data_IF_647413268733
#
_entry.id   IF_647413268733
#
_cell.length_a   1.000
_cell.length_b   1.000
_cell.length_c   1.000
_cell.angle_alpha   90.00
_cell.angle_beta   90.00
_cell.angle_gamma   90.00
#
_symmetry.space_group_name_H-M   'P 1'
#
loop_
_entity.id
_entity.type
_entity.pdbx_description
1 polymer ?
#
# COMPACT_ATOMS: atom_id res chain seq x y z
N UNK A 1 -6.28 70.84 -25.90
CA UNK A 1 -5.14 69.92 -25.76
C UNK A 1 -5.25 68.68 -25.07
N UNK A 2 -5.95 67.69 -25.37
CA UNK A 2 -6.46 66.69 -24.32
C UNK A 2 -5.21 65.24 -24.72
N UNK A 3 -4.07 65.41 -23.79
CA UNK A 3 -2.89 64.59 -23.56
C UNK A 3 -4.34 63.12 -23.57
N UNK A 4 -3.49 62.15 -24.59
CA UNK A 4 -3.40 61.27 -24.78
C UNK A 4 -2.46 60.16 -23.76
N UNK A 5 -3.02 59.87 -23.02
CA UNK A 5 -2.05 58.82 -21.96
C UNK A 5 -2.41 57.60 -22.77
N UNK A 6 -1.28 57.34 -23.34
CA UNK A 6 -1.12 55.82 -23.71
C UNK A 6 -0.79 54.78 -22.34
N UNK A 7 -2.25 54.58 -22.03
CA UNK A 7 -1.78 53.57 -21.07
C UNK A 7 -1.09 52.02 -21.79
N UNK A 8 0.10 51.87 -21.75
CA UNK A 8 0.95 50.62 -21.32
C UNK A 8 0.51 49.86 -20.63
N UNK A 9 -0.17 48.98 -21.29
CA UNK A 9 -0.70 47.97 -20.24
C UNK A 9 0.12 46.94 -20.62
N UNK A 10 1.21 47.06 -19.45
CA UNK A 10 1.92 46.10 -19.18
C UNK A 10 1.32 44.94 -18.37
N UNK A 11 1.24 44.20 -19.57
CA UNK A 11 0.56 42.33 -19.41
C UNK A 11 1.76 41.89 -18.42
N UNK A 12 2.26 41.80 -16.90
CA UNK A 12 2.43 41.03 -16.22
C UNK A 12 1.77 39.99 -16.36
N UNK A 13 2.20 38.55 -16.51
CA UNK A 13 2.10 37.68 -16.35
C UNK A 13 2.27 37.28 -15.19
N UNK A 14 0.99 37.58 -14.34
CA UNK A 14 1.17 36.53 -13.40
C UNK A 14 1.04 35.17 -13.69
N UNK A 15 2.00 34.26 -13.27
CA UNK A 15 2.43 33.18 -12.96
C UNK A 15 1.68 32.57 -11.44
N UNK A 16 0.08 32.38 -11.86
CA UNK A 16 -0.66 31.97 -11.09
C UNK A 16 0.16 30.95 -10.18
N UNK A 17 0.62 31.03 -8.91
CA UNK A 17 0.18 29.98 -8.05
C UNK A 17 -1.04 29.43 -7.45
N UNK A 18 -1.76 28.61 -8.74
CA UNK A 18 -2.60 27.69 -8.27
C UNK A 18 -2.93 27.31 -6.67
N UNK A 19 -3.26 28.13 -5.99
CA UNK A 19 -3.62 27.63 -4.55
C UNK A 19 -4.33 26.73 -4.96
N UNK A 20 -4.17 25.23 -5.38
CA UNK A 20 -5.05 24.32 -4.99
C UNK A 20 -5.71 24.55 -3.30
N UNK A 21 -6.89 24.81 -3.28
CA UNK A 21 -7.66 24.89 -2.19
C UNK A 21 -7.64 23.53 -1.93
N UNK A 22 -7.00 22.45 -1.29
CA UNK A 22 -7.51 21.16 -0.83
C UNK A 22 -8.78 21.11 -0.32
N UNK A 23 -9.63 20.26 -1.17
CA UNK A 23 -11.27 20.30 -1.21
C UNK A 23 -11.43 20.03 0.42
N UNK A 24 -12.64 20.66 0.82
CA UNK A 24 -13.84 20.23 2.01
C UNK A 24 -13.30 19.00 2.15
N UNK A 25 -12.96 18.45 3.25
CA UNK A 25 -13.03 17.24 3.85
C UNK A 25 -14.57 16.71 4.24
N UNK A 26 -15.40 16.42 2.71
CA UNK A 26 -16.72 15.87 2.63
C UNK A 26 -16.39 14.45 3.74
N UNK A 27 -16.41 14.63 4.94
CA UNK A 27 -16.55 13.30 5.75
C UNK A 27 -18.06 12.08 4.72
N UNK A 28 -17.75 10.98 4.81
CA UNK A 28 -18.78 10.52 4.05
C UNK A 28 -20.40 10.30 4.71
N UNK A 29 -21.08 11.22 4.07
CA UNK A 29 -22.59 11.28 4.49
C UNK A 29 -23.05 9.89 3.08
N UNK A 30 -21.91 8.94 3.46
CA UNK A 30 -22.61 7.41 2.93
C UNK A 30 -24.00 7.06 3.27
N UNK A 31 -24.92 6.98 2.33
CA UNK A 31 -26.47 6.28 2.61
C UNK A 31 -25.57 5.18 2.91
N UNK A 32 -26.41 4.22 4.33
CA UNK A 32 -25.96 3.06 4.91
C UNK A 32 -26.13 1.88 4.02
N UNK A 33 -26.65 2.15 2.82
CA UNK A 33 -26.72 1.15 1.91
C UNK A 33 -25.17 1.23 0.79
N UNK A 34 -24.42 1.80 0.47
CA UNK A 34 -23.41 2.67 -0.27
C UNK A 34 -22.24 1.83 0.16
N UNK A 35 -22.30 2.42 1.81
CA UNK A 35 -21.28 1.72 2.80
C UNK A 35 -21.04 0.36 3.01
N UNK A 36 -22.31 0.03 2.86
CA UNK A 36 -22.63 -1.79 3.17
C UNK A 36 -22.11 -2.32 1.34
N UNK A 37 -21.88 -1.84 0.56
CA UNK A 37 -21.76 -2.35 -0.82
C UNK A 37 -20.15 -2.27 -1.14
N UNK A 38 -19.63 -0.83 -0.25
CA UNK A 38 -17.70 -0.44 -0.23
C UNK A 38 -17.07 -1.45 0.73
N UNK A 39 -17.81 -1.50 2.01
CA UNK A 39 -17.00 -2.63 2.88
C UNK A 39 -16.59 -3.36 2.16
N UNK A 40 -14.95 -3.69 2.77
CA UNK A 40 -14.25 -4.90 2.59
C UNK A 40 -14.34 -5.59 3.60
N UNK A 41 -15.12 -7.42 2.93
CA UNK A 41 -15.52 -8.18 4.03
C UNK A 41 -14.20 -8.81 4.38
N UNK A 42 -12.92 -8.51 3.75
CA UNK A 42 -11.11 -9.11 3.88
C UNK A 42 -10.91 -7.83 5.39
N UNK A 43 -11.50 -6.82 5.43
CA UNK A 43 -10.91 -6.08 6.34
C UNK A 43 -11.01 -6.18 7.65
N UNK A 44 -11.74 -6.86 8.28
CA UNK A 44 -11.95 -7.26 9.48
C UNK A 44 -11.71 -9.18 9.70
N UNK A 45 -11.03 -9.38 9.13
CA UNK A 45 -10.83 -10.91 9.08
C UNK A 45 -9.32 -10.87 9.21
N UNK A 46 -9.14 -11.81 10.25
CA UNK A 46 -7.66 -12.17 10.55
C UNK A 46 -7.50 -13.82 9.74
N UNK A 47 -6.90 -14.25 8.94
CA UNK A 47 -6.73 -15.66 8.34
C UNK A 47 -5.43 -16.05 9.50
N UNK A 48 -5.10 -17.54 9.41
CA UNK A 48 -4.24 -17.77 9.33
C UNK A 48 -3.16 -17.39 8.73
N UNK A 49 -2.15 -17.60 9.78
CA UNK A 49 -0.68 -18.08 8.78
C UNK A 49 -0.67 -18.87 7.75
N UNK A 50 -0.07 -18.75 6.30
CA UNK A 50 0.01 -19.75 5.33
C UNK A 50 -1.30 -19.36 4.64
N UNK A 51 -2.21 -18.61 4.68
CA UNK A 51 -3.85 -17.97 4.29
C UNK A 51 -3.48 -16.86 3.77
N UNK A 52 -4.33 -16.72 3.10
CA UNK A 52 -4.60 -15.06 2.60
C UNK A 52 -6.21 -15.10 2.36
N UNK A 53 -6.14 -13.64 2.62
CA UNK A 53 -8.28 -13.26 2.53
C UNK A 53 -8.51 -12.91 1.19
N UNK A 54 -9.43 -13.64 0.54
CA UNK A 54 -10.16 -13.46 -0.78
C UNK A 54 -11.30 -12.57 -0.35
N UNK A 55 -11.79 -11.42 -0.73
CA UNK A 55 -13.70 -11.43 -1.25
C UNK A 55 -14.46 -12.10 -1.95
N UNK A 56 -15.05 -12.35 -1.30
CA UNK A 56 -16.09 -13.24 -2.27
C UNK A 56 -17.29 -12.74 -1.98
N UNK A 57 -17.73 -11.62 -2.78
CA UNK A 57 -18.93 -10.72 -2.65
C UNK A 57 -18.94 -9.97 -0.92
N UNK A 58 -19.85 -10.58 -0.66
CA UNK A 58 -19.92 -9.89 1.26
C UNK A 58 -19.45 -10.58 2.35
N UNK A 59 -18.87 -11.76 1.48
CA UNK A 59 -17.73 -12.71 2.42
C UNK A 59 -16.65 -12.69 2.01
N UNK A 60 -15.95 -13.00 3.42
CA UNK A 60 -14.46 -13.22 3.17
C UNK A 60 -14.02 -14.72 3.67
N UNK A 61 -13.61 -15.22 2.60
CA UNK A 61 -13.01 -16.88 2.22
C UNK A 61 -10.99 -16.67 2.56
N UNK A 62 -10.73 -17.46 3.84
CA UNK A 62 -9.28 -17.53 3.88
C UNK A 62 -9.02 -18.60 3.07
N UNK A 63 -7.85 -18.62 1.98
CA UNK A 63 -7.19 -19.18 1.15
C UNK A 63 -6.11 -19.34 1.57
N UNK A 64 -5.26 -20.99 0.86
CA UNK A 64 -4.20 -20.97 1.34
C UNK A 64 -3.39 -20.57 0.52
N UNK A 65 -2.10 -20.39 1.04
CA UNK A 65 -0.96 -19.95 0.23
C UNK A 65 -0.47 -20.75 -0.75
N UNK A 66 -0.06 -21.03 -1.90
CA UNK A 66 0.64 -22.24 -2.94
C UNK A 66 1.50 -22.04 -3.07
N UNK A 67 2.28 -20.96 -2.56
CA UNK A 67 4.23 -20.74 -2.51
C UNK A 67 4.64 -19.98 -1.68
N UNK A 68 5.95 -20.26 -1.62
CA UNK A 68 6.79 -19.89 -0.73
C UNK A 68 7.43 -18.98 -0.75
N UNK A 69 7.78 -17.73 0.16
CA UNK A 69 9.05 -16.93 -0.15
C UNK A 69 10.23 -17.14 -0.36
N UNK A 70 10.87 -16.95 -1.52
CA UNK A 70 12.26 -16.81 -1.37
C UNK A 70 13.29 -16.09 -0.43
N UNK A 71 14.16 -16.62 0.21
CA UNK A 71 14.81 -16.53 1.16
C UNK A 71 16.42 -16.73 0.82
N UNK A 72 17.15 -16.20 -0.16
CA UNK A 72 18.81 -16.72 -0.44
C UNK A 72 18.62 -17.69 -1.25
N UNK A 73 19.20 -19.13 -0.49
CA UNK A 73 19.50 -20.13 -1.71
C UNK A 73 18.05 -21.41 -0.96
N UNK A 74 17.23 -20.64 -0.03
CA UNK A 74 15.99 -21.47 0.22
C UNK A 74 14.80 -20.91 0.36
N UNK A 75 13.95 -21.24 -0.33
CA UNK A 75 12.00 -21.23 -0.47
C UNK A 75 11.34 -21.34 1.01
N UNK A 76 10.43 -20.58 1.61
CA UNK A 76 10.24 -20.40 2.77
C UNK A 76 8.80 -21.12 3.00
N UNK A 77 8.38 -21.76 3.73
CA UNK A 77 7.18 -22.48 3.87
C UNK A 77 5.57 -21.45 3.20
N UNK A 78 4.89 -21.51 2.69
CA UNK A 78 3.93 -20.56 2.41
C UNK A 78 3.18 -19.95 3.75
N UNK A 79 3.07 -19.01 3.97
CA UNK A 79 3.10 -18.25 5.34
C UNK A 79 4.30 -18.03 6.44
N UNK A 80 5.42 -18.10 6.17
CA UNK A 80 6.38 -17.82 6.54
C UNK A 80 7.11 -16.25 6.33
N UNK A 81 7.91 -15.29 6.83
CA UNK A 81 8.74 -14.22 5.86
C UNK A 81 10.17 -14.81 5.86
N UNK A 82 10.88 -14.39 5.13
CA UNK A 82 11.92 -14.76 4.85
C UNK A 82 13.06 -13.71 5.96
N UNK A 83 13.56 -14.54 7.04
CA UNK A 83 14.23 -13.23 8.33
C UNK A 83 15.33 -13.10 7.74
N UNK A 84 16.50 -14.24 7.42
CA UNK A 84 17.79 -13.69 6.86
C UNK A 84 18.36 -14.26 5.70
N UNK A 85 18.13 -13.85 4.67
CA UNK A 85 18.36 -14.27 3.04
C UNK A 85 19.87 -14.73 3.09
N UNK A 86 20.46 -14.18 3.97
CA UNK A 86 22.04 -14.69 3.90
C UNK A 86 22.38 -16.14 4.06
N UNK A 87 21.39 -16.54 5.02
CA UNK A 87 21.41 -17.76 5.89
C UNK A 87 20.23 -18.09 5.29
N UNK A 88 19.24 -18.31 4.68
CA UNK A 88 18.62 -19.29 4.15
C UNK A 88 17.56 -19.09 5.16
N UNK A 89 17.29 -18.56 6.35
CA UNK A 89 16.29 -18.49 7.93
C UNK A 89 14.68 -18.04 7.18
N UNK A 90 13.81 -18.91 7.64
CA UNK A 90 12.52 -18.32 7.24
C UNK A 90 11.98 -18.16 9.08
N UNK A 91 11.31 -17.49 9.21
CA UNK A 91 10.70 -17.46 10.73
C UNK A 91 9.21 -17.44 10.65
N UNK A 92 8.31 -17.39 11.17
CA UNK A 92 6.86 -16.98 11.77
C UNK A 92 6.82 -15.61 11.20
N UNK A 93 5.92 -15.09 10.77
CA UNK A 93 5.49 -13.19 10.73
C UNK A 93 5.50 -13.00 12.01
N UNK A 94 6.23 -11.77 12.55
CA UNK A 94 6.50 -11.33 13.97
C UNK A 94 7.22 -12.12 14.71
N UNK A 95 8.15 -13.44 14.41
CA UNK A 95 9.18 -13.99 14.87
C UNK A 95 10.42 -13.31 14.76
N UNK A 96 11.26 -13.78 16.22
CA UNK A 96 12.97 -13.15 16.34
C UNK A 96 13.55 -13.24 15.38
N UNK A 97 14.65 -12.20 14.62
CA UNK A 97 15.22 -12.87 13.46
C UNK A 97 16.60 -11.93 13.83
N UNK A 98 17.54 -12.97 13.38
CA UNK A 98 18.74 -12.48 13.67
C UNK A 98 19.76 -12.32 12.57
N UNK A 99 20.17 -11.05 11.62
CA UNK A 99 20.81 -10.32 11.08
C UNK A 99 22.48 -11.03 10.76
N UNK A 100 22.76 -12.35 10.32
CA UNK A 100 24.09 -12.71 10.22
C UNK A 100 24.36 -12.81 9.21
N UNK A 101 25.65 -12.40 8.40
CA UNK A 101 26.03 -12.54 7.17
C UNK A 101 26.56 -13.77 7.02
N UNK A 102 26.23 -14.64 6.26
CA UNK A 102 26.69 -16.08 6.17
C UNK A 102 27.83 -16.07 4.41
N UNK A 103 28.85 -17.18 4.79
CA UNK A 103 29.24 -17.34 3.22
C UNK A 103 28.32 -18.37 2.72
N UNK A 104 28.24 -18.21 1.18
CA UNK A 104 26.93 -19.19 0.39
C UNK A 104 27.85 -20.01 -0.09
N UNK A 105 26.99 -21.64 0.38
CA UNK A 105 27.63 -22.21 -0.30
C UNK A 105 28.13 -22.48 -1.22
N UNK A 106 29.66 -23.04 -1.13
CA UNK A 106 30.58 -23.20 -2.38
C UNK A 106 30.44 -24.90 -2.67
N UNK A 107 29.31 -25.24 -3.34
CA UNK A 107 29.38 -26.78 -4.00
C UNK A 107 30.63 -27.01 -4.74
#
# INVERSE_FOLDING_TARGET
MTFRVLFLVSTLAFAGCAVQTESPEEGPTASTEEAARRADPCAVVRCAAGTHCVAKGKTAECVADKTGVACGSTTCAPGDVCCNASCGICTPPGGMCIQLACEPATL
#
